data_IF_262837630482
#
_entry.id   IF_262837630482
#
_cell.length_a   1.000
_cell.length_b   1.000
_cell.length_c   1.000
_cell.angle_alpha   90.00
_cell.angle_beta   90.00
_cell.angle_gamma   90.00
#
_symmetry.space_group_name_H-M   'P 1'
#
loop_
_entity.id
_entity.type
_entity.pdbx_description
1 polymer ?
#
# COMPACT_ATOMS: atom_id res chain seq x y z
N UNK A 1 -12.30 -21.43 -16.63
CA UNK A 1 -12.78 -19.82 -16.82
C UNK A 1 -11.29 -19.43 -15.75
N UNK A 2 -10.86 -18.55 -15.71
CA UNK A 2 -9.72 -17.73 -14.67
C UNK A 2 -10.70 -16.80 -14.21
N UNK A 3 -10.46 -16.73 -12.74
CA UNK A 3 -11.26 -15.66 -11.79
C UNK A 3 -10.30 -14.36 -12.49
N UNK A 4 -11.66 -13.35 -12.64
CA UNK A 4 -11.25 -12.24 -13.63
C UNK A 4 -10.87 -11.53 -11.94
N UNK A 5 -10.49 -11.89 -11.32
CA UNK A 5 -9.66 -11.28 -9.89
C UNK A 5 -7.45 -12.07 -10.05
N UNK A 6 -7.95 -13.46 -10.84
CA UNK A 6 -6.89 -13.50 -10.98
C UNK A 6 -5.58 -12.68 -11.74
N UNK A 7 -5.24 -11.85 -11.13
CA UNK A 7 -4.82 -10.60 -12.45
C UNK A 7 -2.79 -10.80 -12.12
N UNK A 8 -2.52 -11.92 -11.19
CA UNK A 8 -0.55 -12.32 -10.93
C UNK A 8 -0.33 -11.32 -10.27
N UNK A 9 -1.82 -10.53 -9.11
CA UNK A 9 -1.30 -10.28 -7.49
C UNK A 9 -1.94 -10.64 -7.01
N UNK A 10 -1.71 -11.60 -5.67
CA UNK A 10 -2.72 -11.80 -5.12
C UNK A 10 -2.84 -10.91 -3.81
N UNK A 11 -3.98 -10.64 -2.98
CA UNK A 11 -4.24 -9.63 -2.10
C UNK A 11 -3.23 -9.77 -0.75
N UNK A 12 -2.66 -11.06 -0.56
CA UNK A 12 -1.15 -11.31 0.47
C UNK A 12 -0.54 -10.64 0.09
N UNK A 13 0.01 -10.28 -1.08
CA UNK A 13 1.10 -9.40 -1.96
C UNK A 13 1.06 -8.24 -2.07
N UNK A 14 -0.63 -7.61 -1.90
CA UNK A 14 -0.73 -6.39 -1.81
C UNK A 14 -0.50 -5.92 -0.19
N UNK A 15 -1.23 -6.72 0.40
CA UNK A 15 -0.87 -6.49 2.22
C UNK A 15 0.52 -6.35 2.70
N UNK A 16 1.56 -7.20 1.67
CA UNK A 16 2.67 -6.94 1.71
C UNK A 16 3.75 -5.70 1.79
N UNK A 17 3.23 -5.00 0.33
CA UNK A 17 3.42 -4.06 -0.28
C UNK A 17 2.98 -2.57 0.38
N UNK A 18 1.80 -2.77 1.19
CA UNK A 18 1.56 -1.98 2.26
C UNK A 18 1.76 -1.42 3.26
N UNK A 19 2.62 -2.82 3.57
CA UNK A 19 3.64 -3.06 5.09
C UNK A 19 4.69 -1.96 4.80
N UNK A 20 5.53 -2.71 3.69
CA UNK A 20 6.42 -1.98 3.08
C UNK A 20 6.62 -0.14 2.96
N UNK A 21 5.55 -0.51 2.38
CA UNK A 21 5.35 1.29 2.53
C UNK A 21 4.46 2.08 3.27
N UNK A 22 4.20 1.86 4.67
CA UNK A 22 4.62 2.39 6.24
C UNK A 22 5.89 2.32 6.65
N UNK A 23 6.71 1.73 6.35
CA UNK A 23 8.22 2.26 6.88
C UNK A 23 8.83 3.58 6.17
N UNK A 24 7.96 4.20 4.93
CA UNK A 24 8.22 5.32 4.95
C UNK A 24 7.74 6.69 5.40
N UNK A 25 6.44 6.13 6.08
CA UNK A 25 5.63 6.89 6.55
C UNK A 25 6.79 8.09 7.63
N UNK A 26 6.02 9.51 7.60
CA UNK A 26 6.79 11.13 7.83
C UNK A 26 5.48 11.04 8.95
N UNK A 27 5.94 10.52 10.31
CA UNK A 27 4.64 10.59 11.21
C UNK A 27 5.14 10.88 12.86
N UNK A 28 5.82 12.54 12.77
CA UNK A 28 6.76 12.80 13.94
C UNK A 28 5.72 13.09 15.36
N UNK A 29 4.73 13.29 14.81
CA UNK A 29 3.67 13.56 15.80
C UNK A 29 2.57 12.59 16.51
N UNK A 30 2.45 11.61 15.48
CA UNK A 30 1.29 10.29 16.14
C UNK A 30 2.03 9.41 16.48
N UNK A 31 3.43 8.88 15.57
CA UNK A 31 4.05 7.65 15.50
C UNK A 31 3.45 6.99 15.25
N UNK A 32 2.68 7.09 14.31
CA UNK A 32 1.27 5.93 13.51
C UNK A 32 1.65 5.71 12.65
N UNK A 33 2.60 4.61 12.25
CA UNK A 33 3.13 4.59 10.51
C UNK A 33 1.31 3.85 9.94
N UNK A 34 0.84 4.47 8.56
CA UNK A 34 0.28 3.86 7.87
C UNK A 34 0.31 3.14 6.67
N UNK A 35 0.29 2.68 5.97
CA UNK A 35 0.61 2.04 4.41
C UNK A 35 -0.44 1.41 3.83
N UNK A 36 -0.31 1.69 2.26
CA UNK A 36 -1.33 1.42 1.39
C UNK A 36 -1.04 0.53 0.18
N UNK A 37 -1.38 0.20 -0.80
CA UNK A 37 -0.84 -0.44 -1.50
C UNK A 37 -2.65 -0.89 -3.01
N UNK A 38 -2.16 -0.18 -3.68
CA UNK A 38 -3.16 -0.50 -4.84
C UNK A 38 -2.76 -0.92 -6.25
N UNK A 39 -3.63 -2.44 -6.50
CA UNK A 39 -3.48 -2.67 -7.64
C UNK A 39 -4.41 -2.41 -8.93
N UNK A 40 -3.69 -1.69 -9.98
CA UNK A 40 -4.69 -1.21 -11.11
C UNK A 40 -5.39 -2.06 -12.45
N UNK A 41 -5.86 -1.94 -13.12
CA UNK A 41 -6.41 -2.65 -13.98
C UNK A 41 -4.99 -3.51 -15.13
N UNK A 42 -4.23 -2.60 -15.13
CA UNK A 42 -2.94 -2.62 -16.01
C UNK A 42 -2.27 -3.64 -15.59
N UNK A 43 -2.42 -4.12 -13.88
CA UNK A 43 -1.35 -5.24 -13.47
C UNK A 43 -0.36 -4.15 -12.27
N UNK A 44 -0.05 -2.95 -12.46
CA UNK A 44 0.59 -2.13 -12.03
C UNK A 44 0.24 -1.94 -10.26
N UNK A 45 1.53 -1.61 -9.44
CA UNK A 45 0.85 -1.82 -8.26
C UNK A 45 1.63 0.06 -7.41
N UNK A 46 0.95 0.72 -7.26
CA UNK A 46 1.15 1.43 -6.38
C UNK A 46 0.96 1.90 -5.19
N UNK A 47 2.01 2.22 -4.37
CA UNK A 47 1.60 2.05 -2.63
C UNK A 47 2.33 3.51 -2.06
N UNK A 48 1.70 3.75 -0.88
CA UNK A 48 1.66 5.41 -0.10
C UNK A 48 1.41 4.97 1.36
N UNK A 49 2.07 5.79 2.19
CA UNK A 49 2.20 6.64 3.14
C UNK A 49 1.31 7.52 4.00
N UNK A 50 0.87 7.52 5.19
CA UNK A 50 0.53 8.99 5.45
C UNK A 50 1.57 9.77 5.74
N UNK A 51 1.74 10.86 5.67
CA UNK A 51 2.81 12.31 5.99
C UNK A 51 2.21 13.22 6.96
N UNK A 52 2.18 13.64 7.97
CA UNK A 52 1.71 14.49 8.77
C UNK A 52 2.51 16.23 8.26
N UNK A 53 1.81 16.67 9.13
CA UNK A 53 2.59 18.14 8.85
C UNK A 53 1.75 19.01 10.55
N UNK A 54 2.56 19.59 11.17
CA UNK A 54 2.70 20.41 12.24
C UNK A 54 2.00 21.69 11.65
N UNK A 55 0.75 22.07 12.32
CA UNK A 55 0.29 23.58 11.73
C UNK A 55 0.51 24.49 12.41
#
# INVERSE_FOLDING_TARGET
MKDPDDRGFDAKSLLIEAKRAAEFAYVPYSSFPVGAAILFEDGSVVSGCNVENGS
#
